data_IF_614656173429
#
_entry.id   IF_614656173429
#
_cell.length_a   1.000
_cell.length_b   1.000
_cell.length_c   1.000
_cell.angle_alpha   90.00
_cell.angle_beta   90.00
_cell.angle_gamma   90.00
#
_symmetry.space_group_name_H-M   'P 1'
#
loop_
_entity.id
_entity.type
_entity.pdbx_description
1 polymer ?
#
# COMPACT_ATOMS: atom_id res chain seq x y z
N UNK A 1 13.32 -12.09 -17.59
CA UNK A 1 14.28 -13.31 -16.79
C UNK A 1 14.68 -12.79 -15.73
N UNK A 2 14.59 -12.59 -14.59
CA UNK A 2 15.76 -12.26 -13.32
C UNK A 2 16.37 -13.53 -13.71
N UNK A 3 18.10 -13.43 -13.55
CA UNK A 3 19.13 -14.54 -13.44
C UNK A 3 19.32 -14.91 -11.89
N UNK A 4 19.35 -16.39 -11.42
CA UNK A 4 18.98 -17.08 -9.97
C UNK A 4 20.35 -16.43 -9.34
N UNK A 5 19.88 -16.02 -8.35
CA UNK A 5 20.91 -15.39 -7.59
C UNK A 5 19.83 -14.69 -6.14
N UNK A 6 19.23 -13.75 -5.92
CA UNK A 6 18.38 -12.89 -5.03
C UNK A 6 16.75 -13.61 -4.60
N UNK A 7 16.69 -14.34 -4.41
CA UNK A 7 14.98 -13.84 -4.25
C UNK A 7 14.62 -12.90 -3.59
N UNK A 8 13.55 -12.30 -4.13
CA UNK A 8 12.95 -10.92 -3.59
C UNK A 8 11.77 -11.69 -2.20
N UNK A 9 12.56 -11.47 -1.09
CA UNK A 9 11.53 -11.73 0.17
C UNK A 9 10.42 -10.48 0.32
N UNK A 10 9.14 -10.95 0.61
CA UNK A 10 8.30 -10.25 0.84
C UNK A 10 7.90 -9.76 2.47
N UNK A 11 7.90 -8.29 2.38
CA UNK A 11 7.49 -8.04 3.52
C UNK A 11 6.59 -9.07 4.24
N UNK A 12 5.38 -9.67 3.72
CA UNK A 12 4.55 -10.71 4.65
C UNK A 12 5.18 -11.83 5.01
N UNK A 13 6.51 -12.23 4.61
CA UNK A 13 7.58 -13.21 4.53
C UNK A 13 8.21 -12.88 5.97
N UNK A 14 8.60 -11.80 5.87
CA UNK A 14 9.46 -10.99 7.27
C UNK A 14 8.25 -11.11 8.37
N UNK A 15 7.15 -10.46 8.02
CA UNK A 15 6.42 -10.71 9.36
C UNK A 15 6.01 -12.01 9.32
N UNK A 16 5.88 -13.10 8.56
CA UNK A 16 5.34 -14.32 8.89
C UNK A 16 6.72 -15.21 9.87
N UNK A 17 8.27 -14.79 9.50
CA UNK A 17 9.15 -15.04 10.29
C UNK A 17 9.27 -14.75 11.70
N UNK A 18 9.01 -13.76 11.81
CA UNK A 18 9.19 -12.49 12.92
C UNK A 18 8.08 -13.09 14.01
N UNK A 19 6.48 -13.68 13.55
CA UNK A 19 5.69 -14.16 14.50
C UNK A 19 6.23 -15.86 14.26
N UNK A 20 6.28 -16.59 13.76
CA UNK A 20 6.73 -18.10 13.59
C UNK A 20 7.80 -18.10 12.72
N UNK A 21 8.78 -18.78 12.62
CA UNK A 21 10.05 -19.11 12.08
C UNK A 21 9.66 -20.21 11.12
N UNK A 22 9.20 -21.43 12.04
CA UNK A 22 8.32 -22.88 11.66
C UNK A 22 7.84 -22.66 10.62
N UNK A 23 6.57 -21.45 10.75
CA UNK A 23 5.51 -21.29 9.83
C UNK A 23 5.84 -20.78 8.68
N UNK A 24 7.08 -19.90 8.67
CA UNK A 24 7.65 -19.33 7.49
C UNK A 24 8.43 -20.38 6.48
N UNK A 25 9.16 -21.32 7.16
CA UNK A 25 9.75 -22.45 7.06
C UNK A 25 9.16 -22.95 6.04
N UNK A 26 7.86 -23.82 6.71
CA UNK A 26 6.93 -24.36 5.76
C UNK A 26 6.02 -23.73 4.77
N UNK A 27 5.89 -22.25 4.86
CA UNK A 27 5.11 -22.07 4.00
C UNK A 27 6.15 -21.19 2.52
N UNK A 28 7.37 -20.96 3.05
CA UNK A 28 8.11 -20.26 2.00
C UNK A 28 9.11 -20.98 1.32
N UNK A 29 9.67 -22.45 2.23
CA UNK A 29 10.61 -22.83 1.41
C UNK A 29 10.26 -24.53 1.25
N UNK A 30 9.21 -25.31 2.23
CA UNK A 30 8.49 -26.90 1.84
C UNK A 30 7.70 -25.86 0.80
N UNK A 31 6.88 -25.05 0.55
CA UNK A 31 5.67 -24.94 0.12
C UNK A 31 4.31 -25.14 0.47
N UNK A 32 4.07 -25.24 1.63
CA UNK A 32 3.34 -26.03 2.68
C UNK A 32 2.02 -24.84 3.06
N UNK A 33 0.73 -24.88 2.01
CA UNK A 33 -0.08 -23.81 2.61
C UNK A 33 -0.74 -23.62 3.75
N UNK A 34 -1.11 -22.59 4.11
CA UNK A 34 -1.17 -21.97 5.83
C UNK A 34 -2.53 -23.02 5.67
N UNK A 35 -3.05 -23.69 7.01
CA UNK A 35 -4.49 -23.82 7.11
C UNK A 35 -5.46 -23.45 7.18
N UNK A 36 -4.95 -21.87 6.86
CA UNK A 36 -5.75 -20.33 7.56
C UNK A 36 -6.39 -19.44 6.44
N UNK A 37 -5.98 -20.03 5.05
CA UNK A 37 -6.10 -19.31 3.95
C UNK A 37 -7.30 -18.61 3.29
N UNK A 38 -8.74 -18.51 4.44
CA UNK A 38 -10.01 -18.05 4.66
C UNK A 38 -9.68 -16.84 5.20
N UNK A 39 -9.28 -17.30 6.01
CA UNK A 39 -8.70 -15.72 6.90
C UNK A 39 -7.74 -14.67 6.27
N UNK A 40 -6.88 -15.14 5.83
CA UNK A 40 -5.75 -14.05 4.83
C UNK A 40 -6.72 -13.68 3.69
N UNK A 41 -7.48 -14.42 2.97
CA UNK A 41 -8.13 -14.10 1.82
C UNK A 41 -9.00 -12.61 2.59
N UNK A 42 -9.81 -13.11 3.57
CA UNK A 42 -10.45 -12.16 4.10
C UNK A 42 -9.76 -10.38 4.60
N UNK A 43 -8.48 -11.18 5.36
CA UNK A 43 -7.43 -9.68 5.28
C UNK A 43 -7.33 -9.31 4.32
N UNK A 44 -6.87 -9.53 3.57
CA UNK A 44 -6.11 -8.79 1.70
C UNK A 44 -8.14 -8.11 1.62
N UNK A 45 -8.85 -8.79 1.84
CA UNK A 45 -10.35 -8.16 1.17
C UNK A 45 -10.10 -6.82 1.70
N UNK A 46 -9.96 -6.99 3.29
CA UNK A 46 -10.35 -5.61 3.68
C UNK A 46 -9.47 -4.72 3.81
N UNK A 47 -7.97 -5.01 3.37
CA UNK A 47 -6.75 -3.90 3.05
C UNK A 47 -7.25 -3.46 1.71
N UNK A 48 -7.35 -4.60 0.80
CA UNK A 48 -7.80 -3.94 -0.58
C UNK A 48 -9.01 -2.99 -0.47
N UNK A 49 -9.91 -2.80 0.18
CA UNK A 49 -11.13 -2.27 0.16
C UNK A 49 -10.41 -0.54 0.97
N UNK A 50 -9.99 -0.46 2.03
CA UNK A 50 -9.54 0.54 2.57
C UNK A 50 -8.47 1.09 1.83
N UNK A 51 -7.49 0.55 1.29
CA UNK A 51 -6.73 1.14 0.30
C UNK A 51 -7.07 1.81 -0.68
N UNK A 52 -8.56 1.02 -1.37
CA UNK A 52 -9.51 2.01 -2.33
C UNK A 52 -9.77 3.43 -1.40
N UNK A 53 -10.38 3.20 -0.41
CA UNK A 53 -10.80 4.60 0.48
C UNK A 53 -9.51 5.59 0.66
N UNK A 54 -8.29 5.23 1.31
CA UNK A 54 -7.49 5.66 1.27
C UNK A 54 -6.87 6.54 -0.39
N UNK A 55 -6.92 5.55 -1.23
CA UNK A 55 -6.31 6.49 -3.01
C UNK A 55 -7.51 7.58 -2.30
N UNK A 56 -9.10 7.54 -2.72
CA UNK A 56 -10.07 8.72 -2.95
C UNK A 56 -9.42 9.52 -2.00
N UNK A 57 -9.35 9.50 -0.70
CA UNK A 57 -8.85 10.72 -0.26
C UNK A 57 -7.47 10.92 -0.50
N UNK A 58 -6.58 10.53 -0.94
CA UNK A 58 -5.64 10.96 -1.15
C UNK A 58 -5.94 11.93 -2.44
N UNK A 59 -6.55 11.51 -3.29
CA UNK A 59 -7.40 12.16 -4.78
C UNK A 59 -7.70 13.88 -4.30
N UNK A 60 -8.93 13.70 -3.51
CA UNK A 60 -9.52 14.74 -3.30
C UNK A 60 -8.83 15.56 -2.56
N UNK A 61 -7.88 15.03 -1.69
CA UNK A 61 -6.78 15.78 -1.04
C UNK A 61 -5.99 16.93 -1.94
N UNK A 62 -5.48 16.52 -3.30
CA UNK A 62 -4.50 16.64 -3.62
C UNK A 62 -5.27 17.83 -4.50
N UNK A 63 -6.63 17.18 -5.00
CA UNK A 63 -7.61 18.39 -5.70
C UNK A 63 -7.87 19.96 -4.63
N UNK A 64 -8.25 19.72 -3.55
CA UNK A 64 -8.25 20.73 -2.89
C UNK A 64 -7.14 21.54 -2.60
N UNK A 65 -5.82 21.04 -2.79
CA UNK A 65 -4.75 22.11 -2.34
C UNK A 65 -4.62 22.58 -3.97
N UNK A 66 -4.92 21.80 -4.72
CA UNK A 66 -4.61 22.48 -6.12
C UNK A 66 -5.41 23.55 -6.20
N UNK A 67 -6.60 23.38 -6.10
CA UNK A 67 -7.57 24.62 -6.14
C UNK A 67 -7.41 25.67 -5.08
N UNK A 68 -6.76 25.64 -4.21
CA UNK A 68 -6.11 26.42 -3.43
C UNK A 68 -5.51 27.31 -3.72
N UNK A 69 -4.11 26.60 -4.31
CA UNK A 69 -3.09 26.98 -5.09
C UNK A 69 -3.26 28.05 -6.15
N UNK A 70 -4.34 27.63 -6.95
CA UNK A 70 -4.91 28.06 -7.94
C UNK A 70 -5.59 29.68 -7.39
N UNK A 71 -6.41 29.46 -6.68
CA UNK A 71 -7.12 31.09 -6.11
C UNK A 71 -6.36 31.70 -5.28
N UNK A 72 -5.21 31.23 -4.62
CA UNK A 72 -4.29 32.26 -4.47
C UNK A 72 -3.18 32.84 -4.77
N UNK A 73 -2.69 32.00 -6.51
CA UNK A 73 -2.35 33.33 -7.16
C UNK A 73 -3.19 33.84 -7.69
N UNK A 74 -4.58 33.44 -8.34
CA UNK A 74 -5.15 34.11 -8.98
C UNK A 74 -5.23 35.56 -7.78
N UNK A 75 -5.64 35.43 -6.88
CA UNK A 75 -5.80 36.61 -5.69
C UNK A 75 -4.51 37.33 -5.60
N UNK A 76 -3.31 36.85 -5.93
CA UNK A 76 -1.71 37.58 -5.34
C UNK A 76 -1.90 37.98 -6.87
N UNK A 77 -2.28 37.75 -8.32
CA UNK A 77 -2.09 38.36 -9.78
C UNK A 77 -3.30 39.80 -9.60
N UNK A 78 -4.36 39.46 -8.98
CA UNK A 78 -5.36 40.20 -8.93
C UNK A 78 -4.70 41.68 -8.52
N UNK A 79 -3.92 41.26 -6.69
CA UNK A 79 -3.89 42.60 -6.43
C UNK A 79 -2.59 42.64 -6.63
N UNK A 80 -1.64 42.67 -7.72
CA UNK A 80 -0.34 43.05 -7.96
C UNK A 80 -1.06 43.98 -9.36
N UNK A 81 -1.63 43.44 -9.69
CA UNK A 81 -2.18 44.26 -11.06
C UNK A 81 -3.60 45.14 -10.79
N UNK A 82 -4.05 45.15 -9.53
CA UNK A 82 -5.10 46.01 -9.27
C UNK A 82 -4.12 47.53 -8.97
#
# INVERSE_FOLDING_TARGET
MGTSGERVIRASEIGQYAYCAHAWWLGSVEGVPSAHQEALTAGETVHRRHGAGVRGALWLKRLAYGLLLMAAVAGLLWFLGR
#
